data_IF_244549531080
#
_entry.id   IF_244549531080
#
_cell.length_a   1.000
_cell.length_b   1.000
_cell.length_c   1.000
_cell.angle_alpha   90.00
_cell.angle_beta   90.00
_cell.angle_gamma   90.00
#
_symmetry.space_group_name_H-M   'P 1'
#
loop_
_entity.id
_entity.type
_entity.pdbx_description
1 polymer ?
#
# COMPACT_ATOMS: atom_id res chain seq x y z
N UNK A 1 -21.40 3.59 15.94
CA UNK A 1 -20.71 4.21 15.43
C UNK A 1 -20.24 3.31 14.51
N UNK A 2 -19.55 3.61 13.00
CA UNK A 2 -18.95 2.87 12.39
C UNK A 2 -17.53 2.21 12.45
N UNK A 3 -17.39 1.01 12.42
CA UNK A 3 -15.61 0.32 12.98
C UNK A 3 -14.88 1.22 11.77
N UNK A 4 -14.06 2.00 11.73
CA UNK A 4 -13.07 2.27 10.21
C UNK A 4 -11.64 1.11 10.64
N UNK A 5 -11.52 1.01 9.50
CA UNK A 5 -10.20 0.53 9.33
C UNK A 5 -9.12 1.09 8.74
N UNK A 6 -8.51 1.86 8.98
CA UNK A 6 -7.46 2.81 9.02
C UNK A 6 -6.15 1.98 8.08
N UNK A 7 -6.27 2.59 6.36
CA UNK A 7 -4.92 1.79 5.26
C UNK A 7 -4.02 2.92 5.36
N UNK A 8 -3.95 3.80 5.50
CA UNK A 8 -3.48 5.08 5.28
C UNK A 8 -2.68 5.62 6.97
N UNK A 9 -3.67 5.70 7.45
CA UNK A 9 -3.22 5.89 8.89
C UNK A 9 -3.11 5.20 9.93
N UNK A 10 -2.57 4.09 9.58
CA UNK A 10 -2.62 2.51 10.33
C UNK A 10 -1.39 2.85 11.22
N UNK A 11 -0.49 3.46 10.95
CA UNK A 11 0.86 3.39 11.30
C UNK A 11 1.83 4.75 11.21
N UNK A 12 0.86 5.63 11.29
CA UNK A 12 1.34 7.69 11.71
C UNK A 12 2.06 7.67 12.90
N UNK A 13 1.63 6.95 14.38
CA UNK A 13 1.85 7.06 15.63
C UNK A 13 3.38 6.26 15.83
N UNK A 14 3.68 5.68 14.64
CA UNK A 14 4.80 5.30 15.01
C UNK A 14 6.31 5.44 14.77
N UNK A 15 6.88 6.24 16.00
CA UNK A 15 8.42 7.17 15.89
C UNK A 15 9.41 7.11 14.69
N UNK A 16 9.52 5.87 14.07
CA UNK A 16 10.18 5.85 12.53
C UNK A 16 9.18 5.93 11.45
N UNK A 17 8.36 6.01 11.45
CA UNK A 17 6.99 5.71 10.00
C UNK A 17 7.47 6.29 8.93
N UNK A 18 8.71 7.31 9.11
CA UNK A 18 9.20 8.40 7.91
C UNK A 18 10.44 7.23 7.13
N UNK A 19 11.10 6.44 8.23
CA UNK A 19 12.43 5.72 7.64
C UNK A 19 12.18 4.46 6.11
N UNK A 20 12.95 4.26 6.03
CA UNK A 20 12.84 3.26 4.73
C UNK A 20 12.43 1.84 5.73
N UNK A 21 13.11 1.97 6.77
CA UNK A 21 12.94 0.34 7.26
C UNK A 21 11.81 0.27 8.10
N UNK A 22 11.23 1.34 8.28
CA UNK A 22 9.55 1.54 8.89
C UNK A 22 8.62 1.13 8.01
N UNK A 23 9.13 2.15 6.89
CA UNK A 23 8.16 1.80 5.48
C UNK A 23 8.09 -0.10 4.99
N UNK A 24 9.14 -0.55 4.88
CA UNK A 24 9.11 -1.65 4.35
C UNK A 24 8.82 -2.87 5.29
N UNK A 25 8.74 -2.07 6.85
CA UNK A 25 8.30 -3.32 8.14
C UNK A 25 7.08 -3.59 7.73
N UNK A 26 6.33 -2.36 7.53
CA UNK A 26 4.89 -2.90 6.79
C UNK A 26 4.39 -2.89 5.29
N UNK A 27 5.44 -4.02 4.57
CA UNK A 27 5.43 -4.01 3.34
C UNK A 27 5.51 -3.44 2.36
N UNK A 28 6.25 -2.25 2.70
CA UNK A 28 6.38 -0.91 2.01
C UNK A 28 7.15 -1.47 0.65
N UNK A 29 6.93 -0.96 -0.63
CA UNK A 29 7.00 -1.35 -2.03
C UNK A 29 7.10 -2.83 -2.30
N UNK A 30 6.08 -3.49 -1.56
CA UNK A 30 5.63 -5.22 -2.24
C UNK A 30 4.69 -4.62 -3.17
N UNK A 31 3.78 -4.05 -3.32
CA UNK A 31 3.02 -3.70 -4.18
C UNK A 31 3.22 -2.88 -5.44
N UNK A 32 4.59 -2.44 -5.59
CA UNK A 32 4.86 -1.36 -6.75
C UNK A 32 5.90 -2.89 -7.21
N UNK A 33 6.81 -3.65 -6.77
CA UNK A 33 7.24 -4.58 -7.25
C UNK A 33 6.46 -5.83 -8.05
N UNK A 34 4.83 -6.27 -7.25
CA UNK A 34 3.95 -7.07 -8.24
C UNK A 34 3.58 -5.88 -9.05
N UNK A 35 3.49 -4.84 -8.87
CA UNK A 35 2.76 -4.12 -10.10
C UNK A 35 3.49 -3.81 -11.59
N UNK A 36 5.13 -3.71 -11.19
CA UNK A 36 6.01 -3.87 -12.08
C UNK A 36 6.30 -4.94 -12.73
N UNK A 37 5.78 -6.51 -12.18
CA UNK A 37 6.35 -7.39 -13.04
C UNK A 37 4.55 -7.89 -13.49
N UNK A 38 3.95 -7.25 -13.20
CA UNK A 38 2.68 -6.97 -14.13
C UNK A 38 2.68 -6.70 -15.63
N UNK A 39 1.41 -6.86 -16.98
CA UNK A 39 1.39 -6.58 -18.00
C UNK A 39 0.66 -5.33 -17.24
N UNK A 40 1.15 -4.20 -18.24
CA UNK A 40 0.91 -2.75 -17.98
C UNK A 40 -1.26 -2.81 -18.06
N UNK A 41 -1.39 -3.56 -18.81
CA UNK A 41 -3.02 -3.24 -18.73
C UNK A 41 -3.77 -4.28 -18.10
N UNK A 42 -2.84 -5.04 -17.27
CA UNK A 42 -3.46 -5.63 -16.42
C UNK A 42 -3.42 -4.98 -14.90
N UNK A 43 -2.40 -4.11 -14.83
CA UNK A 43 -2.17 -3.22 -13.94
C UNK A 43 -3.77 -2.02 -13.86
N UNK A 44 -4.01 -1.68 -14.87
CA UNK A 44 -4.78 -0.88 -15.43
C UNK A 44 -5.99 -1.24 -15.15
N UNK A 45 -6.21 -2.32 -16.00
CA UNK A 45 -7.59 -3.35 -15.43
C UNK A 45 -8.29 -3.46 -13.77
N UNK A 46 -6.85 -4.13 -13.46
CA UNK A 46 -6.82 -3.74 -11.61
C UNK A 46 -7.39 -2.80 -11.00
N UNK A 47 -7.01 -1.93 -11.82
CA UNK A 47 -7.47 -0.11 -10.89
C UNK A 47 -8.99 0.47 -11.19
N UNK A 48 -9.33 0.01 -12.76
CA UNK A 48 -10.66 -0.14 -12.87
C UNK A 48 -11.70 -0.85 -12.23
N UNK A 49 -11.14 -2.24 -11.94
CA UNK A 49 -12.07 -2.63 -11.25
C UNK A 49 -12.60 -2.37 -9.82
N UNK A 50 -11.52 -1.30 -9.15
CA UNK A 50 -11.71 -1.10 -7.82
C UNK A 50 -12.69 0.09 -7.80
N UNK A 51 -13.38 0.37 -8.58
CA UNK A 51 -14.26 1.66 -8.58
C UNK A 51 -13.76 3.08 -8.69
#
# INVERSE_FOLDING_TARGET
>A
MTKLTPVLSAHWDEKDSHTLAGYQRHGGYNSVKKALAMDPDAVIQTVKDSG
#
